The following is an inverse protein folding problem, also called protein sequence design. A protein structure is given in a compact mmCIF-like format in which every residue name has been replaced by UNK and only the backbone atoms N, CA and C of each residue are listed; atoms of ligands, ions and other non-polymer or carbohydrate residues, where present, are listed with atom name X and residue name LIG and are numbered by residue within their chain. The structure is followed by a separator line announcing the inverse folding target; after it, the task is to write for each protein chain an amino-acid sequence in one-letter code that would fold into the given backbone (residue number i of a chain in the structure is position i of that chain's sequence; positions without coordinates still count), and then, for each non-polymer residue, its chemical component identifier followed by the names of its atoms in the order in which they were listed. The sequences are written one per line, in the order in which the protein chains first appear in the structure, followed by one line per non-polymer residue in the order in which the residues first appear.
data_IF_599958817483
#
_entry.id   IF_599958817483
#
_cell.length_a   1.000
_cell.length_b   1.000
_cell.length_c   1.000
_cell.angle_alpha   90.00
_cell.angle_beta   90.00
_cell.angle_gamma   90.00
#
_symmetry.space_group_name_H-M   'P 1'
#
loop_
_entity.id
_entity.type
_entity.pdbx_description
1 polymer ?
#
# COMPACT_ATOMS: atom_id res chain seq x y z
N UNK A 1 24.34 15.58 -14.43
CA UNK A 1 24.73 15.31 -12.69
C UNK A 1 23.56 16.19 -12.07
N UNK A 2 23.21 17.37 -12.27
CA UNK A 2 22.32 18.24 -11.08
C UNK A 2 20.74 17.65 -11.45
N UNK A 3 20.41 17.73 -12.68
CA UNK A 3 18.96 17.20 -13.52
C UNK A 3 18.98 15.77 -13.04
N UNK A 4 20.01 14.56 -12.68
CA UNK A 4 19.62 13.41 -12.62
C UNK A 4 19.46 13.00 -10.93
N UNK A 5 20.42 14.18 -10.26
CA UNK A 5 19.94 13.88 -8.60
C UNK A 5 18.85 14.92 -8.52
N UNK A 6 17.92 15.56 -8.79
CA UNK A 6 17.12 15.80 -8.70
C UNK A 6 15.47 15.10 -8.87
N UNK A 7 16.07 14.36 -10.34
CA UNK A 7 15.23 13.08 -10.85
C UNK A 7 15.41 12.21 -9.54
N UNK A 8 16.55 12.01 -9.40
CA UNK A 8 16.25 10.75 -8.24
C UNK A 8 15.53 10.93 -6.85
N UNK A 9 16.17 12.13 -6.18
CA UNK A 9 15.58 12.83 -5.23
C UNK A 9 13.75 12.72 -5.41
N UNK A 10 13.23 13.22 -6.27
CA UNK A 10 11.86 13.35 -6.79
C UNK A 10 11.40 11.74 -6.44
N UNK A 11 11.63 10.32 -7.32
CA UNK A 11 11.26 9.16 -7.44
C UNK A 11 11.03 8.68 -5.72
N UNK A 12 12.71 9.04 -4.98
CA UNK A 12 12.70 8.01 -3.85
C UNK A 12 11.50 9.15 -3.43
N UNK A 13 11.04 10.12 -3.04
CA UNK A 13 9.81 10.77 -2.62
C UNK A 13 8.45 10.95 -2.84
N UNK A 14 8.35 10.25 -4.37
CA UNK A 14 7.09 9.03 -4.48
C UNK A 14 7.15 7.67 -4.09
N UNK A 15 8.12 7.31 -3.96
CA UNK A 15 7.96 5.62 -3.76
C UNK A 15 7.94 5.90 -1.94
N UNK A 16 8.58 6.77 -1.02
CA UNK A 16 7.91 6.93 0.00
C UNK A 16 6.55 7.43 0.19
N UNK A 17 6.31 8.21 -0.26
CA UNK A 17 4.82 8.36 0.08
C UNK A 17 3.97 7.38 -0.55
N UNK A 18 4.27 6.84 -1.13
CA UNK A 18 3.47 5.19 -1.71
C UNK A 18 3.29 4.30 -0.75
N UNK A 19 4.82 4.23 -0.15
CA UNK A 19 4.71 3.40 0.98
C UNK A 19 4.05 3.73 2.37
N UNK A 20 4.28 5.07 2.44
CA UNK A 20 3.24 5.42 3.60
C UNK A 20 2.16 5.66 3.31
N UNK A 21 1.03 5.66 2.62
CA UNK A 21 -0.26 5.63 2.11
C UNK A 21 -0.81 3.86 2.14
N UNK A 22 0.64 3.06 1.87
CA UNK A 22 0.05 1.73 2.14
C UNK A 22 0.32 1.60 3.69
N UNK A 23 1.13 1.88 4.51
CA UNK A 23 1.27 1.59 5.78
C UNK A 23 -0.23 2.01 6.32
N UNK A 24 -0.46 3.58 5.94
CA UNK A 24 -1.86 4.16 6.42
C UNK A 24 -3.21 3.06 6.48
N UNK A 25 -3.31 2.92 4.98
CA UNK A 25 -4.09 1.90 4.42
C UNK A 25 -4.12 0.57 5.47
N UNK A 26 -3.32 -0.35 5.28
CA UNK A 26 -3.03 -1.16 6.39
C UNK A 26 -3.55 -0.77 8.19
N UNK A 27 -2.93 -0.20 8.64
CA UNK A 27 -3.51 0.29 10.02
C UNK A 27 -5.24 0.33 9.82
N UNK A 28 -5.56 1.82 8.97
CA UNK A 28 -7.01 1.09 8.74
C UNK A 28 -7.77 -0.12 8.36
N UNK A 29 -7.22 -0.81 7.68
CA UNK A 29 -7.96 -2.12 7.64
C UNK A 29 -8.16 -2.68 8.71
N UNK A 30 -6.59 -3.04 9.75
CA UNK A 30 -6.32 -3.13 10.99
C UNK A 30 -7.07 -3.32 11.66
N UNK A 31 -7.22 -1.76 12.28
CA UNK A 31 -8.39 -1.27 13.22
C UNK A 31 -10.02 -1.84 13.01
N UNK A 32 -10.84 -1.49 11.15
CA UNK A 32 -11.51 -1.74 11.20
C UNK A 32 -11.95 -3.14 11.48
N UNK A 33 -11.11 -4.17 11.11
CA UNK A 33 -11.25 -5.51 11.52
C UNK A 33 -11.61 -5.89 12.74
N UNK A 34 -10.59 -4.93 13.68
CA UNK A 34 -10.66 -5.04 15.10
C UNK A 34 -12.16 -4.12 15.76
N UNK A 35 -12.86 -3.05 15.00
CA UNK A 35 -14.45 -2.82 15.08
C UNK A 35 -15.23 -4.35 14.76
N UNK A 36 -14.41 -5.27 14.08
CA UNK A 36 -15.22 -5.99 13.76
C UNK A 36 -15.01 -7.30 14.22
N UNK A 37 -14.85 -7.21 15.42
CA UNK A 37 -14.14 -8.69 16.37
C UNK A 37 -13.27 -9.45 15.58
N UNK A 38 -12.72 -9.49 15.01
CA UNK A 38 -11.75 -10.29 14.27
C UNK A 38 -10.22 -10.27 14.67
N UNK A 39 -9.65 -11.75 15.32
CA UNK A 39 -8.27 -11.64 15.37
C UNK A 39 -7.42 -11.54 14.89
N UNK A 40 -6.40 -11.22 15.01
CA UNK A 40 -5.03 -10.98 13.90
C UNK A 40 -4.51 -9.75 13.76
N UNK A 41 -5.06 -8.57 14.46
CA UNK A 41 -5.20 -6.71 14.18
C UNK A 41 -3.88 -6.78 14.45
N UNK A 42 -2.88 -6.97 15.65
CA UNK A 42 -1.47 -6.79 15.79
C UNK A 42 -0.29 -6.92 14.66
N UNK A 43 -0.70 -8.27 14.16
CA UNK A 43 0.16 -8.30 12.54
C UNK A 43 -0.30 -6.78 11.69
N UNK A 44 -1.45 -6.94 11.21
CA UNK A 44 -1.61 -5.47 10.51
C UNK A 44 -0.90 -4.49 11.19
N UNK A 45 -0.64 -4.00 12.04
CA UNK A 45 -0.27 -2.76 13.04
C UNK A 45 1.05 -2.78 13.43
N UNK A 46 1.28 -4.09 13.44
CA UNK A 46 3.10 -4.37 13.32
C UNK A 46 3.83 -4.47 11.98
N UNK A 47 3.38 -4.79 10.98
CA UNK A 47 3.72 -4.31 9.31
C UNK A 47 3.16 -3.24 9.17
N UNK A 48 2.17 -2.14 9.47
CA UNK A 48 2.28 -0.84 9.06
C UNK A 48 3.28 -0.39 9.81
N UNK A 49 3.41 -0.26 10.82
CA UNK A 49 4.67 0.40 11.88
C UNK A 49 5.96 0.08 11.15
N UNK A 50 6.16 -1.29 10.91
CA UNK A 50 7.64 -1.53 9.73
C UNK A 50 7.55 -0.83 8.44
N UNK A 51 6.55 -1.02 7.71
CA UNK A 51 6.54 -0.02 6.37
C UNK A 51 6.71 1.54 6.74
N UNK A 52 6.27 2.29 7.77
CA UNK A 52 6.47 3.42 8.02
C UNK A 52 7.93 3.70 8.46
N UNK A 53 8.20 2.74 9.39
CA UNK A 53 10.00 2.65 9.26
C UNK A 53 10.53 2.63 8.06
N UNK A 54 10.51 1.91 7.39
CA UNK A 54 11.19 1.52 5.82
C UNK A 54 11.02 3.10 5.14
N UNK A 55 9.93 3.51 5.19
CA UNK A 55 9.59 4.69 4.16
C UNK A 55 10.63 5.86 4.90
N UNK A 56 10.93 5.75 6.49
CA UNK A 56 11.93 7.35 6.83
C UNK A 56 13.29 6.79 6.37
N UNK A 57 13.52 5.92 6.25
CA UNK A 57 14.74 5.36 5.64
C UNK A 57 15.51 4.46 4.19
N UNK A 58 14.11 5.02 3.56
CA UNK A 58 13.86 4.22 2.34
C UNK A 58 15.20 4.53 1.49
N UNK A 59 16.23 5.10 1.49
CA UNK A 59 17.43 5.56 0.48
C UNK A 59 18.66 4.48 1.01
N UNK A 60 18.67 3.80 2.65
CA UNK A 60 19.40 3.51 3.28
C UNK A 60 19.30 1.75 3.25
N UNK A 61 17.83 1.34 3.36
CA UNK A 61 17.72 -0.03 3.25
C UNK A 61 18.49 -0.75 2.31
N UNK A 62 18.52 -2.20 2.18
CA UNK A 62 19.04 -2.93 1.12
C UNK A 62 18.18 -2.64 -0.20
N UNK A 63 18.35 -2.31 -1.23
CA UNK A 63 17.63 -2.37 -2.35
C UNK A 63 16.67 -3.42 -2.73
N UNK A 64 16.67 -4.70 -2.57
CA UNK A 64 15.68 -5.60 -2.63
C UNK A 64 14.30 -4.86 -2.08
N UNK A 65 15.04 -5.03 -0.67
CA UNK A 65 13.68 -4.28 0.36
C UNK A 65 13.28 -3.22 0.13
N UNK A 66 13.57 -2.16 -0.70
CA UNK A 66 13.17 -0.87 -1.14
C UNK A 66 12.30 -1.72 -2.41
N UNK A 67 12.72 -2.02 -3.09
CA UNK A 67 11.88 -2.81 -4.52
C UNK A 67 10.42 -3.31 -3.68
N UNK A 68 11.23 -4.10 -2.91
CA UNK A 68 9.63 -5.10 -2.47
C UNK A 68 8.78 -4.38 -1.79
N UNK A 69 8.83 -3.39 -1.17
CA UNK A 69 8.24 -2.33 -0.42
C UNK A 69 7.63 -1.53 -1.26
N UNK A 70 7.81 -0.95 -1.88
CA UNK A 70 7.11 -0.43 -3.32
C UNK A 70 6.38 -1.45 -4.19
N UNK A 71 6.91 -2.19 -4.81
CA UNK A 71 6.11 -3.27 -5.39
C UNK A 71 5.22 -3.95 -4.53
N UNK A 72 4.85 -4.04 -3.32
CA UNK A 72 4.02 -4.24 -1.81
C UNK A 72 2.77 -3.41 -2.31
N UNK A 73 3.30 -1.93 -1.62
CA UNK A 73 2.37 -0.57 -1.71
C UNK A 73 1.98 -0.07 -3.28
N UNK A 74 2.58 -0.95 -4.57
CA UNK A 74 1.47 -0.19 -5.80
C UNK A 74 0.80 -1.65 -5.98
N UNK A 75 1.19 -3.01 -5.54
CA UNK A 75 0.04 -3.56 -5.24
C UNK A 75 -0.87 -3.75 -3.84
N UNK A 76 -1.19 -3.17 -3.36
CA UNK A 76 -2.06 -2.24 -2.24
C UNK A 76 -2.91 -1.42 -2.70
N UNK A 77 -2.23 -0.38 -3.68
CA UNK A 77 -2.83 0.66 -4.48
C UNK A 77 -3.71 0.39 -5.55
N UNK A 78 -3.18 -0.59 -6.47
CA UNK A 78 -3.12 -1.05 -7.85
C UNK A 78 -4.43 -2.52 -7.71
N UNK A 79 -4.30 -2.81 -6.95
CA UNK A 79 -4.82 -4.67 -6.82
C UNK A 79 -3.80 -5.26 -7.95
N UNK A 80 -4.56 -6.47 -8.12
CA UNK A 80 -3.92 -6.94 -9.78
C UNK A 80 -3.52 -6.80 -10.67
N UNK A 81 -4.31 -6.21 -11.03
CA UNK A 81 -4.41 -5.53 -12.47
C UNK A 81 -4.10 -3.86 -12.40
N UNK A 82 -3.90 -3.54 -11.84
CA UNK A 82 -4.49 -1.57 -11.32
C UNK A 82 -3.33 -1.34 -12.35
N UNK A 83 -3.46 0.25 -12.89
CA UNK A 83 -4.74 1.08 -12.95
C UNK A 83 -5.36 1.33 -11.62
N UNK A 84 -5.18 0.90 -10.29
CA UNK A 84 -5.69 1.80 -9.24
C UNK A 84 -7.20 0.97 -9.14
N UNK A 85 -7.31 -0.20 -9.43
CA UNK A 85 -8.57 -1.32 -9.26
C UNK A 85 -9.05 -2.03 -8.27
N UNK A 86 -9.51 -1.98 -7.47
CA UNK A 86 -9.91 -2.74 -6.45
C UNK A 86 -11.33 -2.99 -6.89
N UNK A 87 -11.86 -3.22 -8.59
CA UNK A 87 -13.29 -4.45 -8.97
C UNK A 87 -13.45 -3.79 -10.75
N UNK A 88 -12.78 -2.88 -10.91
CA UNK A 88 -13.21 -1.95 -12.24
C UNK A 88 -14.69 -2.61 -13.29
N UNK A 89 -14.91 -3.24 -12.73
CA UNK A 89 -16.29 -4.25 -13.01
C UNK A 89 -17.18 -4.76 -12.04
N UNK A 90 -17.55 -3.67 -11.17
CA UNK A 90 -18.92 -3.82 -10.62
C UNK A 90 -20.26 -3.94 -11.56
N UNK A 91 -20.29 -4.47 -12.23
CA UNK A 91 -21.70 -4.79 -12.97
C UNK A 91 -22.12 -6.08 -12.97
N UNK A 92 -23.15 -6.65 -11.68
CA UNK A 92 -23.74 -7.89 -12.02
C UNK A 92 -23.91 -7.80 -10.19
N UNK A 93 -25.01 -7.07 -9.84
CA UNK A 93 -25.35 -7.03 -8.38
C UNK A 93 -26.87 -6.36 -8.12
N UNK A 94 -27.27 -6.64 -9.86
CA UNK A 94 -29.29 -5.87 -9.55
C UNK A 94 -29.49 -6.21 -10.84
N UNK A 95 -30.32 -7.04 -11.01
CA UNK A 95 -31.66 -7.70 -10.14
C UNK A 95 -31.80 -8.99 -10.75
N UNK A 96 -31.71 -10.36 -10.07
CA UNK A 96 -32.64 -11.35 -9.82
C UNK A 96 -33.98 -10.69 -10.00
N UNK A 97 -35.06 -10.99 -10.74
CA UNK A 97 -36.51 -10.89 -11.03
C UNK A 97 -36.84 -12.26 -10.42
N UNK A 98 -36.66 -12.36 -8.88
CA UNK A 98 -37.14 -13.69 -7.94
C UNK A 98 -38.98 -13.13 -8.39
N UNK A 99 -39.46 -13.50 -8.75
CA UNK A 99 -40.65 -13.67 -8.90
C UNK A 99 -41.59 -14.75 -10.14
#
# INVERSE_FOLDING_TARGET
MRAEQERAAARLRDERALVVEFAQRLRKRAVHGTYAGLRGQDVGLTMAAMLDSIALVLDQVPEQVRRDAVAAARHDRDGPDGPNDPRRNRKGLTSGDGH
#
